data_IF_958995820733
#
_entry.id   IF_958995820733
#
_cell.length_a   1.000
_cell.length_b   1.000
_cell.length_c   1.000
_cell.angle_alpha   90.00
_cell.angle_beta   90.00
_cell.angle_gamma   90.00
#
_symmetry.space_group_name_H-M   'P 1'
#
loop_
_entity.id
_entity.type
_entity.pdbx_description
1 polymer ?
#
# COMPACT_ATOMS: atom_id res chain seq x y z
N UNK A 1 -3.58 0.87 33.88
CA UNK A 1 -3.75 1.51 32.80
C UNK A 1 -4.50 2.61 32.49
N UNK A 2 -4.40 3.52 32.06
CA UNK A 2 -5.37 4.48 31.40
C UNK A 2 -6.13 4.00 30.19
N UNK A 3 -7.55 3.72 30.38
CA UNK A 3 -8.37 3.39 29.20
C UNK A 3 -8.11 4.57 28.34
N UNK A 4 -7.91 4.01 27.19
CA UNK A 4 -8.11 4.87 25.70
C UNK A 4 -9.53 5.47 25.29
N UNK A 5 -10.81 4.81 25.86
CA UNK A 5 -12.22 4.51 25.41
C UNK A 5 -12.91 4.23 26.93
N UNK A 6 -14.43 4.31 26.98
CA UNK A 6 -15.02 3.72 27.33
C UNK A 6 -15.41 2.45 27.47
N UNK A 7 -15.10 1.75 26.01
CA UNK A 7 -15.61 0.67 24.87
C UNK A 7 -14.98 -0.23 25.92
N UNK A 8 -15.65 -1.82 26.30
CA UNK A 8 -15.34 -2.95 26.67
C UNK A 8 -14.37 -3.41 25.98
N UNK A 9 -13.07 -4.18 26.87
CA UNK A 9 -11.55 -4.48 25.87
C UNK A 9 -12.46 -5.25 24.92
N UNK A 10 -11.43 -5.16 23.91
CA UNK A 10 -11.30 -6.14 22.70
C UNK A 10 -11.59 -7.23 22.81
N UNK A 11 -10.99 -8.05 23.84
CA UNK A 11 -11.17 -10.00 23.90
C UNK A 11 -12.40 -9.91 24.34
N UNK A 12 -13.11 -9.05 25.03
CA UNK A 12 -14.39 -9.25 25.21
C UNK A 12 -15.98 -8.91 24.41
N UNK A 13 -15.23 -8.17 23.39
CA UNK A 13 -15.90 -7.47 21.76
C UNK A 13 -15.68 -8.94 21.27
N UNK A 14 -14.55 -9.52 20.88
CA UNK A 14 -14.40 -10.68 20.26
C UNK A 14 -15.06 -12.10 20.46
N UNK A 15 -15.03 -11.73 21.90
CA UNK A 15 -15.97 -13.46 22.26
C UNK A 15 -17.23 -12.72 22.00
N UNK A 16 -18.06 -12.03 22.53
CA UNK A 16 -19.78 -11.08 22.46
C UNK A 16 -19.87 -11.65 20.97
N UNK A 17 -19.32 -11.30 20.22
CA UNK A 17 -19.49 -11.65 18.38
C UNK A 17 -18.82 -13.09 18.10
N UNK A 18 -18.71 -13.57 18.31
CA UNK A 18 -17.88 -14.82 18.18
C UNK A 18 -16.68 -14.53 17.11
N UNK A 19 -15.87 -13.61 17.12
CA UNK A 19 -15.23 -13.04 15.90
C UNK A 19 -13.55 -13.46 16.14
N UNK A 20 -13.82 -15.03 15.54
CA UNK A 20 -12.76 -15.65 15.79
C UNK A 20 -11.98 -15.39 14.55
N UNK A 21 -10.48 -14.96 14.48
CA UNK A 21 -9.53 -14.45 12.99
C UNK A 21 -9.77 -16.13 12.16
N UNK A 22 -10.17 -15.60 10.71
CA UNK A 22 -9.94 -16.51 9.60
C UNK A 22 -9.03 -16.75 9.20
N UNK A 23 -7.91 -17.79 9.00
CA UNK A 23 -6.62 -18.03 7.96
C UNK A 23 -6.93 -17.28 6.79
N UNK A 24 -8.29 -17.97 5.79
CA UNK A 24 -8.63 -17.47 4.26
C UNK A 24 -8.63 -16.14 4.40
N UNK A 25 -8.76 -14.86 5.39
CA UNK A 25 -8.91 -14.09 5.36
C UNK A 25 -7.44 -12.85 5.52
N UNK A 26 -6.44 -13.64 6.04
CA UNK A 26 -5.37 -13.36 6.51
C UNK A 26 -5.32 -12.09 8.49
N UNK A 27 -6.42 -12.90 8.60
CA UNK A 27 -6.79 -11.70 10.19
C UNK A 27 -5.87 -12.06 10.99
N UNK A 28 -5.44 -11.46 11.59
CA UNK A 28 -3.88 -11.13 12.59
C UNK A 28 -4.59 -9.80 13.65
N UNK A 29 -5.50 -10.21 14.70
CA UNK A 29 -6.11 -8.61 15.46
C UNK A 29 -4.97 -8.05 16.65
N UNK A 30 -5.17 -7.10 16.15
CA UNK A 30 -3.93 -6.28 17.64
C UNK A 30 -5.29 -5.92 18.61
N UNK A 31 -4.34 -6.42 20.03
CA UNK A 31 -5.60 -6.19 21.06
C UNK A 31 -5.50 -5.15 21.98
N UNK A 32 -3.89 -4.57 22.13
CA UNK A 32 -3.26 -3.88 22.81
C UNK A 32 -3.18 -2.49 22.56
N UNK A 33 -4.54 -1.69 23.02
CA UNK A 33 -4.81 -0.45 22.32
C UNK A 33 -3.89 1.03 22.35
N UNK A 34 -2.97 0.40 23.61
CA UNK A 34 -1.80 1.53 23.43
C UNK A 34 -1.17 1.51 22.17
N UNK A 35 -0.94 0.17 22.09
CA UNK A 35 0.06 -0.44 20.57
C UNK A 35 -0.91 0.33 19.53
N UNK A 36 -2.07 0.00 19.81
CA UNK A 36 -2.60 0.96 18.37
C UNK A 36 -2.78 2.13 18.27
N UNK A 37 -2.90 3.15 19.65
CA UNK A 37 -2.97 4.28 19.58
C UNK A 37 -1.44 5.12 19.18
N UNK A 38 -0.64 4.24 19.46
CA UNK A 38 0.95 4.21 18.82
C UNK A 38 0.96 4.29 17.26
N UNK A 39 0.35 3.38 16.99
CA UNK A 39 0.61 3.37 15.40
C UNK A 39 -0.10 4.87 14.85
N UNK A 40 -1.50 5.01 15.30
CA UNK A 40 -2.28 6.29 14.90
C UNK A 40 -1.44 6.63 14.88
N UNK A 41 -0.42 7.45 15.75
CA UNK A 41 0.36 8.67 15.99
C UNK A 41 1.65 8.72 15.07
N UNK A 42 1.83 7.36 14.52
CA UNK A 42 3.10 7.09 13.78
C UNK A 42 3.35 8.68 12.77
N UNK A 43 1.86 8.77 11.94
CA UNK A 43 2.02 9.77 10.93
C UNK A 43 1.51 11.37 11.44
N UNK A 44 1.69 11.35 13.08
CA UNK A 44 1.85 12.53 13.41
C UNK A 44 0.35 12.85 14.31
N UNK A 45 0.05 14.14 14.94
CA UNK A 45 -1.44 14.60 15.34
C UNK A 45 -2.22 13.95 14.32
N UNK A 46 -3.53 13.89 14.67
CA UNK A 46 -4.96 13.71 13.81
C UNK A 46 -5.97 14.50 14.08
N UNK A 47 -5.77 15.38 14.91
CA UNK A 47 -6.59 16.66 14.98
C UNK A 47 -6.70 17.26 13.70
N UNK A 48 -8.41 17.14 13.03
CA UNK A 48 -8.80 17.81 11.98
C UNK A 48 -8.61 16.59 10.96
N UNK A 49 -7.68 15.77 11.08
CA UNK A 49 -8.03 14.37 10.14
C UNK A 49 -8.64 13.18 9.79
N UNK A 50 -9.02 13.22 8.56
CA UNK A 50 -9.71 12.00 8.01
C UNK A 50 -8.82 11.04 7.98
N UNK A 51 -9.33 9.69 7.92
CA UNK A 51 -8.59 8.70 8.32
C UNK A 51 -9.62 7.50 7.44
N UNK A 52 -8.88 7.16 6.47
CA UNK A 52 -9.20 5.84 5.59
C UNK A 52 -8.86 4.73 6.44
N UNK A 53 -9.39 3.94 6.98
CA UNK A 53 -8.91 2.35 7.59
C UNK A 53 -9.14 0.93 6.49
N UNK A 54 -8.44 0.54 6.22
CA UNK A 54 -8.74 -0.67 5.13
C UNK A 54 -8.32 -2.25 6.84
N UNK A 55 -9.63 -2.60 6.20
CA UNK A 55 -9.74 -4.10 6.98
C UNK A 55 -9.72 -4.07 9.03
N UNK A 56 -10.75 -2.67 9.88
CA UNK A 56 -10.45 -2.58 11.14
C UNK A 56 -10.56 -3.76 12.13
N UNK A 57 -11.44 -4.83 11.18
CA UNK A 57 -11.64 -5.94 11.92
C UNK A 57 -12.53 -5.60 12.94
N UNK A 58 -12.47 -6.16 14.17
CA UNK A 58 -12.79 -6.01 15.79
C UNK A 58 -12.60 -4.42 15.99
N UNK A 59 -11.91 -3.66 15.39
CA UNK A 59 -12.10 -2.39 15.40
C UNK A 59 -10.65 -1.82 16.84
N UNK A 60 -9.62 -2.40 16.74
CA UNK A 60 -8.63 -2.00 17.43
C UNK A 60 -7.79 -0.59 17.15
N UNK A 61 -7.58 -0.92 15.56
CA UNK A 61 -7.04 0.44 15.52
C UNK A 61 -7.64 1.11 15.18
N UNK A 62 -9.23 1.16 14.79
CA UNK A 62 -10.32 2.11 14.86
C UNK A 62 -10.59 3.12 15.91
N UNK A 63 -10.83 2.38 17.16
CA UNK A 63 -10.56 2.57 18.58
C UNK A 63 -9.22 3.55 18.91
N UNK A 64 -8.10 2.79 18.17
CA UNK A 64 -7.10 4.30 18.64
C UNK A 64 -6.57 5.19 17.92
N UNK A 65 -6.93 5.37 16.49
CA UNK A 65 -7.48 6.33 15.29
C UNK A 65 -8.28 7.41 16.13
N UNK A 66 -9.73 7.08 16.56
CA UNK A 66 -11.12 8.05 17.17
C UNK A 66 -10.17 8.65 18.69
N UNK A 67 -9.70 7.83 19.24
CA UNK A 67 -9.26 8.07 20.78
C UNK A 67 -7.88 9.03 20.36
N UNK A 68 -7.23 9.26 19.15
CA UNK A 68 -6.02 9.61 19.64
C UNK A 68 -6.42 11.42 18.18
N UNK A 69 -7.73 11.56 18.32
CA UNK A 69 -8.15 12.81 17.75
C UNK A 69 -9.11 12.66 16.57
N UNK A 70 -8.66 11.54 15.41
CA UNK A 70 -8.66 11.38 14.55
C UNK A 70 -10.59 12.25 13.89
N UNK A 71 -10.65 13.49 12.96
CA UNK A 71 -11.63 13.74 12.86
C UNK A 71 -12.84 13.20 12.63
N UNK A 72 -12.43 12.10 11.43
CA UNK A 72 -13.65 11.29 10.61
C UNK A 72 -12.64 9.79 10.39
N UNK A 73 -13.25 8.70 10.36
CA UNK A 73 -12.53 6.97 9.99
C UNK A 73 -13.56 6.81 9.43
N UNK A 74 -13.15 6.47 8.16
CA UNK A 74 -13.89 5.81 7.08
C UNK A 74 -13.30 4.16 7.05
N UNK A 75 -14.16 3.35 7.71
CA UNK A 75 -13.86 1.95 7.49
C UNK A 75 -13.95 1.40 6.75
N UNK A 76 -13.12 0.59 5.99
CA UNK A 76 -13.55 -0.60 5.46
C UNK A 76 -13.72 -1.80 5.70
N UNK A 77 -14.70 -2.22 5.74
CA UNK A 77 -14.44 -4.09 6.27
C UNK A 77 -15.52 -5.01 5.58
N UNK A 78 -14.43 -6.31 4.89
CA UNK A 78 -15.22 -7.33 3.96
C UNK A 78 -15.78 -8.44 4.58
N UNK A 79 -15.16 -8.55 5.87
CA UNK A 79 -16.14 -9.95 6.89
C UNK A 79 -17.22 -8.28 8.01
N UNK A 80 -18.32 -9.46 7.21
CA UNK A 80 -19.16 -8.75 7.58
C UNK A 80 -19.77 -9.11 9.42
N UNK A 81 -19.09 -9.98 9.69
CA UNK A 81 -18.81 -10.36 11.45
C UNK A 81 -18.55 -9.41 12.09
N UNK A 82 -17.65 -8.81 11.38
CA UNK A 82 -17.24 -7.75 12.53
C UNK A 82 -18.23 -6.25 12.35
N UNK A 83 -19.59 -6.20 11.39
CA UNK A 83 -19.99 -4.50 11.35
C UNK A 83 -20.83 -4.11 12.80
N UNK A 84 -21.37 -5.60 13.67
CA UNK A 84 -22.19 -5.17 15.17
C UNK A 84 -20.57 -4.50 16.20
N UNK A 85 -19.69 -5.05 16.06
CA UNK A 85 -18.48 -4.35 16.72
C UNK A 85 -17.95 -2.77 16.42
N UNK A 86 -17.85 -2.58 15.09
CA UNK A 86 -17.72 -1.68 14.74
C UNK A 86 -18.95 -0.70 14.86
N UNK A 87 -20.42 -1.07 15.01
CA UNK A 87 -21.36 -0.14 15.22
C UNK A 87 -21.24 -0.05 16.62
N UNK A 88 -20.83 -1.02 17.45
CA UNK A 88 -20.82 -0.41 18.94
C UNK A 88 -19.90 0.93 19.20
N UNK A 89 -18.74 1.05 18.74
CA UNK A 89 -17.54 1.97 18.45
C UNK A 89 -18.05 3.15 17.61
N UNK A 90 -19.22 2.66 16.41
CA UNK A 90 -19.90 4.11 15.91
C UNK A 90 -20.56 5.07 17.03
N UNK A 91 -21.36 3.94 17.90
CA UNK A 91 -22.28 4.65 18.36
C UNK A 91 -21.43 5.80 19.83
N UNK A 92 -20.44 4.69 20.11
CA UNK A 92 -19.08 5.47 21.21
C UNK A 92 -18.95 6.75 20.70
N UNK A 93 -18.75 7.16 19.26
CA UNK A 93 -18.36 8.06 18.69
C UNK A 93 -18.80 8.43 17.30
N UNK A 94 -19.98 9.27 17.92
CA UNK A 94 -21.07 9.62 16.92
C UNK A 94 -20.34 10.83 15.81
N UNK A 95 -21.13 10.29 14.79
CA UNK A 95 -20.76 11.17 13.50
C UNK A 95 -19.15 10.97 13.51
N UNK A 96 -18.20 10.53 13.92
CA UNK A 96 -17.05 10.46 13.60
C UNK A 96 -16.59 8.65 13.15
N UNK A 97 -17.66 8.31 12.97
CA UNK A 97 -16.87 6.76 12.21
C UNK A 97 -17.95 6.06 11.19
N UNK A 98 -17.95 5.98 9.75
CA UNK A 98 -18.70 5.50 8.60
C UNK A 98 -17.71 3.95 8.68
N UNK A 99 -18.62 3.24 8.29
CA UNK A 99 -18.24 1.60 8.17
C UNK A 99 -18.93 1.36 6.88
N UNK A 100 -18.42 0.83 5.83
CA UNK A 100 -18.71 0.80 4.59
C UNK A 100 -17.94 -1.50 4.89
N UNK A 101 -18.92 -1.99 4.16
CA UNK A 101 -18.81 -3.08 4.46
C UNK A 101 -18.68 -3.31 2.46
N UNK A 102 -17.48 -4.21 2.71
CA UNK A 102 -16.79 -4.14 1.01
C UNK A 102 -15.58 -4.58 0.79
N UNK A 103 -15.16 -4.20 -0.50
CA UNK A 103 -13.68 -4.50 -0.85
C UNK A 103 -12.89 -3.38 -0.77
N UNK A 104 -11.93 -3.38 -0.08
CA UNK A 104 -11.08 -2.09 -0.63
C UNK A 104 -10.82 -1.85 -1.70
N UNK A 105 -10.17 -3.22 -2.66
CA UNK A 105 -9.69 -2.86 -3.76
C UNK A 105 -10.82 -2.42 -5.24
N UNK A 106 -12.38 -2.48 -4.68
CA UNK A 106 -13.26 -2.11 -5.58
C UNK A 106 -13.95 -0.66 -4.73
N UNK A 107 -13.39 -0.08 -3.78
CA UNK A 107 -13.98 1.13 -3.83
C UNK A 107 -13.40 2.06 -3.82
N UNK A 108 -13.76 3.04 -4.29
CA UNK A 108 -13.59 5.10 -3.86
C UNK A 108 -13.45 5.69 -2.92
N UNK A 109 -12.23 5.78 -2.17
CA UNK A 109 -12.29 6.34 -0.76
C UNK A 109 -12.80 7.98 -0.84
N UNK A 110 -12.87 8.07 -2.14
CA UNK A 110 -12.97 9.87 -3.03
C UNK A 110 -14.47 9.86 -2.90
N UNK A 111 -15.08 9.27 -2.76
CA UNK A 111 -16.64 9.06 -2.80
C UNK A 111 -17.12 9.37 -1.44
N UNK A 112 -16.52 9.05 -0.47
CA UNK A 112 -16.66 9.20 1.34
C UNK A 112 -15.99 10.16 2.03
N UNK A 113 -14.53 10.69 1.61
CA UNK A 113 -13.54 10.86 2.08
C UNK A 113 -13.41 12.73 1.10
N UNK A 114 -13.76 13.70 2.06
CA UNK A 114 -13.52 14.91 1.31
C UNK A 114 -11.47 14.80 1.07
N UNK A 115 -10.52 15.59 0.11
CA UNK A 115 -9.15 15.42 0.19
C UNK A 115 -8.86 16.51 1.26
N UNK A 116 -7.82 16.62 2.00
CA UNK A 116 -6.89 15.00 1.85
C UNK A 116 -7.14 14.83 3.29
N UNK A 117 -6.70 12.99 3.18
CA UNK A 117 -6.94 12.23 4.04
C UNK A 117 -5.62 11.30 4.54
N UNK A 118 -5.62 10.42 5.42
CA UNK A 118 -4.45 9.87 5.87
C UNK A 118 -5.21 8.54 5.64
N UNK A 119 -4.08 7.30 5.39
CA UNK A 119 -4.14 5.75 5.04
C UNK A 119 -4.02 5.01 6.54
N UNK A 120 -4.28 4.75 7.44
CA UNK A 120 -3.80 4.09 8.95
C UNK A 120 -4.27 2.73 8.91
N UNK A 121 -3.85 1.76 8.08
CA UNK A 121 -4.47 -0.02 8.36
C UNK A 121 -3.25 -1.51 8.63
N UNK A 122 -3.89 -1.79 9.81
CA UNK A 122 -3.13 -3.15 9.68
C UNK A 122 -4.10 -4.16 8.44
N UNK A 123 -3.23 -3.99 7.38
CA UNK A 123 -3.89 -4.81 6.37
C UNK A 123 -3.86 -6.46 6.53
N UNK A 124 -4.20 -6.65 6.05
CA UNK A 124 -4.56 -8.45 5.50
C UNK A 124 -3.53 -8.58 4.27
N UNK A 125 -2.42 -9.73 4.95
CA UNK A 125 -1.26 -9.77 4.14
C UNK A 125 -1.34 -9.87 2.30
N UNK A 126 -2.75 -10.93 2.24
CA UNK A 126 -3.36 -10.87 1.18
C UNK A 126 -3.34 -10.44 -0.12
N UNK A 127 -3.80 -9.02 0.35
CA UNK A 127 -4.15 -7.87 -0.36
C UNK A 127 -3.16 -6.78 -0.32
N UNK A 128 -2.66 -6.05 0.98
CA UNK A 128 -1.66 -5.16 1.42
C UNK A 128 -1.23 -4.61 0.41
N UNK A 129 -0.36 -5.27 -0.64
CA UNK A 129 0.76 -5.19 -1.80
C UNK A 129 0.29 -4.96 -2.77
N UNK A 130 -0.72 -5.07 -2.78
CA UNK A 130 -1.99 -4.76 -4.06
C UNK A 130 -2.69 -3.61 -3.78
N UNK A 131 -3.38 -3.44 -2.58
CA UNK A 131 -3.99 -1.71 -2.61
C UNK A 131 -2.54 -0.60 -2.09
N UNK A 132 -1.13 -0.94 -1.77
CA UNK A 132 0.18 0.02 -1.72
C UNK A 132 0.37 0.18 -3.56
N UNK A 133 0.61 -0.50 -4.72
CA UNK A 133 0.50 -0.29 -5.63
C UNK A 133 -0.45 0.32 -6.07
N UNK A 134 -1.48 0.22 -5.88
CA UNK A 134 -2.84 0.73 -6.39
C UNK A 134 -2.38 2.58 -5.66
N UNK A 135 -2.26 2.74 -4.48
CA UNK A 135 -1.83 3.85 -3.82
C UNK A 135 -0.96 4.74 -4.77
N UNK A 136 0.32 4.05 -4.94
CA UNK A 136 1.36 4.83 -5.28
C UNK A 136 1.32 4.81 -7.06
N UNK A 137 -0.12 4.71 -7.79
CA UNK A 137 0.27 4.66 -8.60
C UNK A 137 -0.77 5.20 -9.65
N UNK A 138 -1.78 6.22 -8.76
CA UNK A 138 -3.02 6.80 -8.83
C UNK A 138 -2.72 7.44 -10.61
N UNK A 139 -3.32 8.15 -11.56
CA UNK A 139 -3.62 8.65 -13.30
C UNK A 139 -2.89 9.76 -12.56
N UNK A 140 -3.40 10.53 -11.45
CA UNK A 140 -3.20 12.46 -11.04
C UNK A 140 -2.19 11.85 -10.02
N UNK A 141 -0.90 12.84 -9.90
CA UNK A 141 -0.37 13.22 -9.08
C UNK A 141 -0.27 14.93 -8.04
N UNK A 142 0.27 14.99 -6.84
CA UNK A 142 -0.15 14.03 -6.38
C UNK A 142 -1.91 13.71 -5.38
N UNK A 143 -1.72 12.68 -5.28
CA UNK A 143 -2.73 11.83 -4.39
C UNK A 143 -3.62 12.59 -3.83
N UNK A 144 -5.18 12.06 -3.51
CA UNK A 144 -5.77 12.87 -2.14
C UNK A 144 -5.61 12.49 -0.89
N UNK A 145 -4.21 11.52 -1.04
CA UNK A 145 -4.40 11.54 0.38
C UNK A 145 -2.90 11.48 0.67
N UNK A 146 -2.30 12.32 2.04
CA UNK A 146 -1.08 12.84 2.33
C UNK A 146 0.16 11.41 2.91
N UNK A 147 -0.61 10.65 3.18
CA UNK A 147 -0.04 9.89 4.03
C UNK A 147 -0.63 8.08 3.68
N UNK A 148 0.61 7.25 3.99
CA UNK A 148 0.06 6.04 4.28
C UNK A 148 1.28 5.70 5.46
N UNK A 149 0.40 4.82 6.66
CA UNK A 149 0.87 4.39 7.59
C UNK A 149 0.11 3.01 7.75
N UNK A 150 0.98 2.05 6.84
CA UNK A 150 0.36 0.56 6.94
C UNK A 150 1.60 -0.77 7.62
N UNK A 151 0.37 -1.45 8.19
CA UNK A 151 1.03 -2.65 8.52
C UNK A 151 1.31 -4.10 7.30
N UNK A 152 2.38 -4.39 7.40
CA UNK A 152 2.99 -5.65 6.51
C UNK A 152 3.98 -7.04 6.95
N UNK A 153 3.96 -7.92 6.96
CA UNK A 153 4.97 -8.58 6.85
C UNK A 153 6.74 -8.11 7.25
N UNK A 154 7.44 -7.97 8.21
CA UNK A 154 8.43 -7.50 8.24
C UNK A 154 9.46 -7.53 6.77
N UNK A 155 9.78 -8.92 6.01
CA UNK A 155 10.11 -8.79 4.91
C UNK A 155 9.52 -8.06 3.49
N UNK A 156 8.32 -7.91 3.72
CA UNK A 156 7.42 -6.73 2.65
C UNK A 156 7.85 -5.39 3.11
N UNK A 157 7.90 -4.95 4.57
CA UNK A 157 8.18 -3.83 4.70
C UNK A 157 9.65 -3.54 4.26
N UNK A 158 10.66 -4.45 4.73
CA UNK A 158 12.25 -4.12 4.06
C UNK A 158 12.28 -4.19 2.62
N UNK A 159 11.52 -4.45 1.99
CA UNK A 159 11.47 -4.72 0.52
C UNK A 159 10.82 -3.07 0.04
N UNK A 160 10.07 -2.53 0.37
CA UNK A 160 9.40 -1.50 0.34
C UNK A 160 10.35 0.11 0.29
N UNK A 161 11.27 -0.31 1.86
CA UNK A 161 11.86 0.74 1.53
C UNK A 161 13.67 0.52 1.51
N UNK A 162 13.62 -0.60 0.48
CA UNK A 162 15.29 -1.39 0.28
C UNK A 162 15.87 -0.35 -0.16
N UNK A 163 17.35 -0.22 -0.19
CA UNK A 163 18.13 0.63 -1.25
C UNK A 163 18.50 -0.24 -2.59
N UNK A 164 18.94 0.64 -3.44
CA UNK A 164 19.54 -0.32 -4.57
C UNK A 164 20.62 -1.20 -4.43
N UNK A 165 20.81 -2.18 -5.35
CA UNK A 165 22.14 -3.19 -4.99
C UNK A 165 21.41 -3.97 -3.84
N UNK A 166 20.37 -3.61 -2.91
CA UNK A 166 20.07 -4.90 -1.68
C UNK A 166 19.52 -6.15 -1.69
N UNK A 167 19.65 -6.91 -1.61
CA UNK A 167 18.98 -8.06 -1.62
C UNK A 167 17.33 -7.99 -1.68
N UNK A 168 17.06 -7.21 -1.06
CA UNK A 168 15.24 -6.46 -1.01
C UNK A 168 15.02 -5.77 -1.69
N UNK A 169 15.85 -5.30 -2.44
CA UNK A 169 15.37 -4.11 -3.53
C UNK A 169 14.87 -4.73 -4.55
N UNK A 170 13.65 -4.09 -5.00
CA UNK A 170 12.95 -4.53 -6.02
C UNK A 170 11.67 -3.55 -6.52
N UNK A 171 10.38 -4.13 -7.21
CA UNK A 171 9.46 -3.19 -7.43
C UNK A 171 8.55 -2.19 -6.64
N UNK A 172 8.71 -2.84 -5.28
CA UNK A 172 8.00 -2.20 -3.97
C UNK A 172 8.72 -0.73 -3.67
N UNK A 173 10.30 -1.34 -3.57
CA UNK A 173 11.15 -0.42 -3.25
C UNK A 173 11.14 1.11 -4.67
N UNK A 174 11.31 0.76 -5.38
CA UNK A 174 11.37 1.76 -6.87
C UNK A 174 10.00 2.65 -6.72
N UNK A 175 8.44 1.79 -6.97
CA UNK A 175 7.53 2.74 -6.51
C UNK A 175 7.19 3.59 -5.65
N UNK A 176 7.72 2.90 -4.69
CA UNK A 176 7.21 4.12 -3.42
C UNK A 176 8.34 5.03 -3.08
N UNK A 177 9.45 4.63 -3.08
CA UNK A 177 10.62 5.69 -3.15
C UNK A 177 10.38 6.88 -4.52
N UNK A 178 10.09 6.76 -5.51
CA UNK A 178 9.45 7.49 -6.87
C UNK A 178 8.74 8.49 -5.88
N UNK A 179 7.50 7.82 -5.52
CA UNK A 179 6.55 9.22 -5.08
C UNK A 179 6.15 9.35 -3.79
N UNK A 180 7.33 8.87 -3.11
CA UNK A 180 6.91 9.53 -1.16
C UNK A 180 8.39 8.53 -0.80
N UNK A 181 8.66 9.53 0.31
CA UNK A 181 9.34 8.82 1.51
C UNK A 181 9.16 8.06 2.43
N UNK A 182 9.74 7.20 2.20
CA UNK A 182 9.23 5.77 3.06
C UNK A 182 10.22 5.58 4.09
N UNK A 183 9.99 4.87 5.23
CA UNK A 183 10.82 4.49 6.75
C UNK A 183 10.06 3.18 7.26
N UNK A 184 10.84 2.58 7.80
CA UNK A 184 9.98 1.92 8.59
C UNK A 184 10.12 2.24 10.20
N UNK A 185 8.67 2.45 10.67
CA UNK A 185 8.63 3.11 11.49
C UNK A 185 8.14 2.41 12.97
N UNK A 186 8.02 0.78 12.28
CA UNK A 186 7.73 0.49 13.78
C UNK A 186 7.95 -1.19 13.83
N UNK A 187 8.51 -1.83 14.56
CA UNK A 187 8.68 -3.59 14.19
C UNK A 187 7.96 -4.11 15.69
N UNK A 188 6.79 -5.45 15.36
CA UNK A 188 6.24 -5.92 15.97
C UNK A 188 6.63 -7.19 16.02
N UNK A 189 6.75 -8.26 17.54
CA UNK A 189 7.05 -9.35 17.68
C UNK A 189 5.59 -10.13 17.08
N UNK A 190 5.50 -11.46 16.52
CA UNK A 190 3.90 -12.10 16.76
C UNK A 190 3.42 -12.19 17.58
N UNK A 191 3.88 -11.74 18.89
CA UNK A 191 2.94 -11.74 20.18
C UNK A 191 2.11 -10.78 20.35
N UNK A 192 2.37 -9.62 19.64
CA UNK A 192 1.31 -8.61 19.47
C UNK A 192 0.28 -8.73 18.79
N UNK A 193 -0.07 -9.49 18.01
CA UNK A 193 -1.66 -10.35 17.69
C UNK A 193 -1.77 -11.45 18.20
N UNK A 194 -3.41 -11.58 18.01
CA UNK A 194 -4.19 -12.64 18.07
C UNK A 194 -4.95 -13.50 16.82
N UNK A 195 -4.74 -14.59 16.55
CA UNK A 195 -3.74 -14.94 16.59
C UNK A 195 -2.73 -14.79 16.29
N UNK A 196 -1.36 -15.16 16.71
CA UNK A 196 0.61 -14.44 16.72
C UNK A 196 0.81 -15.45 15.16
N UNK A 197 0.81 -14.56 13.77
CA UNK A 197 1.65 -14.64 12.82
C UNK A 197 2.97 -15.49 12.62
N UNK A 198 3.03 -16.14 11.96
CA UNK A 198 4.62 -16.89 11.30
C UNK A 198 5.30 -16.21 11.56
N UNK A 199 5.41 -14.51 11.64
CA UNK A 199 6.85 -13.55 11.13
C UNK A 199 6.28 -12.36 11.91
N UNK A 200 7.28 -12.12 12.28
CA UNK A 200 7.17 -10.24 13.10
C UNK A 200 6.38 -9.42 11.68
N UNK A 201 5.67 -8.57 11.85
CA UNK A 201 5.61 -7.55 11.16
C UNK A 201 6.13 -6.08 11.27
N UNK A 202 6.11 -5.16 10.67
CA UNK A 202 6.15 -3.98 10.67
C UNK A 202 5.18 -2.65 10.02
N UNK A 203 5.58 -1.62 10.55
CA UNK A 203 4.53 -0.57 10.22
C UNK A 203 5.87 0.50 9.38
N UNK A 204 5.07 0.77 7.81
CA UNK A 204 5.76 1.45 7.41
C UNK A 204 5.13 2.69 7.15
N UNK A 205 5.98 3.82 6.72
CA UNK A 205 5.22 5.16 6.96
C UNK A 205 5.31 5.85 5.83
N UNK A 206 4.59 6.09 4.73
CA UNK A 206 4.97 6.56 3.61
C UNK A 206 4.44 8.35 3.23
N UNK A 207 5.37 9.30 3.39
CA UNK A 207 4.74 10.73 3.01
C UNK A 207 4.71 11.48 1.26
N UNK A 208 3.74 11.45 0.94
CA UNK A 208 3.60 11.70 -0.48
C UNK A 208 4.28 12.69 -0.84
N UNK A 209 4.76 12.69 -1.43
CA UNK A 209 5.61 14.35 -2.35
C UNK A 209 4.55 15.05 -3.08
N UNK A 210 5.32 16.14 -3.12
CA UNK A 210 4.40 16.82 -4.04
C UNK A 210 4.22 16.75 -5.80
N UNK A 211 5.48 15.93 -6.09
CA UNK A 211 5.83 15.54 -6.94
C UNK A 211 6.73 14.21 -7.27
N UNK A 212 6.11 13.85 -8.29
CA UNK A 212 7.62 12.17 -8.40
C UNK A 212 8.66 12.86 -8.14
N UNK A 213 9.96 11.76 -7.55
CA UNK A 213 11.69 12.16 -7.79
C UNK A 213 11.83 12.34 -9.28
N UNK A 214 11.60 11.67 -10.28
CA UNK A 214 11.93 11.80 -11.47
C UNK A 214 10.63 11.69 -12.53
N UNK A 215 10.58 12.22 -13.23
CA UNK A 215 9.96 12.32 -14.45
C UNK A 215 9.42 11.34 -14.89
N UNK A 216 8.71 9.95 -14.91
CA UNK A 216 8.46 9.41 -16.03
C UNK A 216 6.53 9.14 -15.81
N UNK A 217 6.14 8.05 -16.95
CA UNK A 217 4.51 7.72 -16.82
C UNK A 217 4.55 6.34 -15.77
N UNK A 218 3.41 6.54 -15.25
CA UNK A 218 3.07 5.65 -13.78
C UNK A 218 3.10 4.44 -14.19
N UNK A 219 2.36 3.63 -15.26
CA UNK A 219 1.98 2.88 -16.18
C UNK A 219 3.21 2.40 -16.54
N UNK A 220 4.17 3.19 -17.48
CA UNK A 220 5.27 2.79 -17.78
C UNK A 220 6.11 1.80 -17.34
N UNK A 221 6.16 3.21 -15.81
CA UNK A 221 7.37 2.72 -14.55
C UNK A 221 7.18 1.34 -14.40
N UNK A 222 5.50 1.01 -13.94
CA UNK A 222 5.39 0.06 -12.79
C UNK A 222 5.56 -1.08 -14.07
N UNK A 223 4.94 -1.01 -15.56
CA UNK A 223 5.18 -2.52 -16.69
C UNK A 223 6.54 -2.38 -16.67
N UNK A 224 7.97 -1.23 -16.68
CA UNK A 224 8.92 -1.82 -17.02
C UNK A 224 9.78 -2.30 -15.72
N UNK A 225 9.36 -1.98 -14.69
CA UNK A 225 9.76 -2.34 -13.03
C UNK A 225 9.88 -3.82 -12.91
N UNK A 226 7.87 -3.87 -12.80
CA UNK A 226 7.62 -5.09 -12.91
C UNK A 226 8.08 -6.23 -14.00
N UNK A 227 8.35 -6.13 -15.16
CA UNK A 227 9.33 -6.80 -16.11
C UNK A 227 10.41 -7.26 -15.83
N UNK A 228 11.38 -6.42 -15.28
CA UNK A 228 12.51 -6.26 -15.17
C UNK A 228 13.04 -6.93 -13.68
N UNK A 229 12.33 -7.01 -12.78
CA UNK A 229 12.62 -7.76 -11.44
C UNK A 229 11.35 -9.12 -11.52
N UNK A 230 10.55 -9.40 -12.32
CA UNK A 230 9.76 -10.40 -13.05
C UNK A 230 10.98 -11.66 -12.91
N UNK A 231 12.18 -11.39 -13.60
CA UNK A 231 13.28 -12.18 -14.31
C UNK A 231 14.38 -11.80 -13.19
N UNK A 232 14.57 -11.77 -12.29
CA UNK A 232 15.46 -10.48 -11.32
C UNK A 232 16.96 -11.07 -11.40
N UNK A 233 17.20 -12.58 -11.76
CA UNK A 233 18.30 -12.96 -12.07
C UNK A 233 18.87 -13.13 -13.54
N UNK A 234 18.60 -12.79 -14.28
CA UNK A 234 18.87 -12.31 -15.59
C UNK A 234 19.33 -10.90 -15.93
N UNK A 235 20.02 -10.93 -16.72
CA UNK A 235 20.73 -9.45 -17.33
C UNK A 235 19.02 -8.81 -17.84
N UNK A 236 19.23 -7.19 -17.67
CA UNK A 236 18.26 -6.18 -18.77
C UNK A 236 17.83 -6.54 -19.51
N UNK A 237 18.95 -6.36 -20.56
CA UNK A 237 18.31 -7.06 -22.26
C UNK A 237 17.66 -8.17 -22.41
N UNK A 238 17.55 -9.32 -21.36
CA UNK A 238 17.18 -10.72 -21.54
C UNK A 238 15.81 -10.34 -20.93
N UNK A 239 15.82 -9.79 -19.58
CA UNK A 239 14.84 -9.88 -18.93
C UNK A 239 13.30 -8.43 -19.25
N UNK A 240 14.14 -8.12 -19.98
CA UNK A 240 13.09 -7.11 -21.09
C UNK A 240 12.73 -7.30 -22.06
N UNK A 241 13.15 -8.56 -22.27
CA UNK A 241 12.70 -9.01 -24.01
C UNK A 241 11.51 -8.48 -24.01
N UNK A 242 10.78 -8.37 -25.14
CA UNK A 242 9.43 -8.39 -25.86
C UNK A 242 8.72 -7.19 -24.86
N UNK A 243 9.38 -6.28 -24.44
CA UNK A 243 8.50 -4.82 -23.83
C UNK A 243 8.40 -4.08 -25.20
N UNK A 244 9.57 -3.47 -25.71
CA UNK A 244 9.73 -3.23 -26.62
C UNK A 244 10.10 -3.62 -28.29
N UNK A 245 9.77 -3.72 -29.10
CA UNK A 245 11.35 -4.20 -30.22
C UNK A 245 12.60 -3.89 -30.32
N UNK A 246 12.95 -2.77 -29.68
CA UNK A 246 14.11 -2.16 -29.49
C UNK A 246 14.63 -2.48 -28.37
N UNK A 247 14.94 -3.65 -27.25
CA UNK A 247 14.94 -3.38 -25.97
C UNK A 247 16.72 -2.18 -25.89
N UNK A 248 17.60 -2.24 -26.27
CA UNK A 248 19.32 -2.34 -26.08
C UNK A 248 18.74 -0.87 -26.30
N UNK A 249 18.14 -0.24 -27.28
CA UNK A 249 18.45 0.91 -28.18
C UNK A 249 17.87 2.29 -26.67
N UNK A 250 16.63 1.14 -25.80
CA UNK A 250 16.32 2.29 -24.75
C UNK A 250 17.23 1.99 -23.18
N UNK A 251 17.80 1.02 -23.32
CA UNK A 251 18.59 1.02 -22.72
C UNK A 251 20.32 2.08 -22.76
N UNK A 252 20.51 2.08 -23.75
CA UNK A 252 21.57 2.60 -24.46
C UNK A 252 21.00 4.58 -23.93
N UNK A 253 19.89 4.70 -24.31
CA UNK A 253 19.00 5.99 -23.77
C UNK A 253 18.83 6.45 -22.58
N UNK A 254 18.56 4.80 -21.73
CA UNK A 254 18.36 5.17 -20.62
C UNK A 254 20.11 5.72 -19.83
N UNK A 255 20.95 5.30 -20.50
CA UNK A 255 22.18 4.98 -19.89
C UNK A 255 22.41 3.83 -18.79
N UNK A 256 22.25 2.94 -19.35
CA UNK A 256 22.05 1.45 -18.39
C UNK A 256 22.55 0.62 -18.89
N UNK A 257 23.79 -0.14 -18.31
CA UNK A 257 24.39 -1.46 -19.01
C UNK A 257 23.50 -2.64 -19.58
N UNK A 258 23.43 -2.98 -20.86
CA UNK A 258 22.22 -4.35 -20.98
C UNK A 258 22.42 -5.34 -19.97
N UNK A 259 23.68 -5.74 -19.82
CA UNK A 259 23.84 -6.72 -19.05
C UNK A 259 24.08 -6.54 -17.51
N UNK A 260 23.73 -5.44 -16.66
CA UNK A 260 23.03 -4.92 -15.70
C UNK A 260 21.92 -6.18 -14.93
N UNK A 261 21.77 -6.29 -13.69
CA UNK A 261 20.93 -7.05 -12.73
C UNK A 261 19.74 -5.67 -12.87
N UNK A 262 18.45 -5.79 -12.62
CA UNK A 262 17.50 -5.14 -12.25
C UNK A 262 17.77 -4.55 -10.61
N UNK A 263 18.04 -5.62 -9.96
CA UNK A 263 18.49 -5.36 -8.81
C UNK A 263 19.76 -3.56 -8.41
N UNK A 264 20.89 -3.72 -9.56
CA UNK A 264 21.65 -2.55 -9.64
C UNK A 264 21.17 -0.92 -10.38
N UNK A 265 19.87 -1.57 -10.70
CA UNK A 265 19.08 -0.05 -11.61
C UNK A 265 18.53 0.67 -10.41
N UNK A 266 19.26 2.38 -10.16
CA UNK A 266 19.05 3.00 -9.45
C UNK A 266 17.41 3.42 -9.94
N UNK A 267 16.72 4.20 -8.84
CA UNK A 267 15.19 4.85 -9.17
C UNK A 267 15.44 5.86 -10.26
N UNK A 268 16.90 6.70 -10.58
CA UNK A 268 16.63 7.41 -11.59
C UNK A 268 16.75 6.60 -12.98
N UNK A 269 17.76 5.63 -12.52
CA UNK A 269 17.83 4.93 -13.95
C UNK A 269 16.21 3.65 -14.69
N UNK A 270 15.66 4.05 -13.88
CA UNK A 270 14.40 3.22 -14.03
C UNK A 270 12.90 4.08 -14.46
N UNK A 271 13.65 5.17 -13.84
CA UNK A 271 12.32 6.23 -14.51
C UNK A 271 13.05 6.90 -15.93
N UNK A 272 14.57 6.73 -16.46
CA UNK A 272 14.98 7.14 -17.17
C UNK A 272 13.98 5.77 -18.59
N UNK A 273 14.70 4.60 -18.16
CA UNK A 273 14.35 3.82 -19.14
C UNK A 273 12.58 3.86 -19.47
N UNK A 274 12.25 4.29 -18.32
CA UNK A 274 10.41 4.44 -18.49
C UNK A 274 10.22 5.38 -19.65
N UNK A 275 11.07 6.22 -19.69
CA UNK A 275 10.92 7.49 -20.87
C UNK A 275 11.14 6.86 -22.26
N UNK A 276 12.35 6.35 -21.84
CA UNK A 276 12.43 5.76 -23.68
C UNK A 276 11.78 4.52 -24.04
N UNK A 277 11.19 4.18 -23.12
CA UNK A 277 10.15 2.74 -23.42
C UNK A 277 9.01 3.83 -23.76
N UNK A 278 8.43 4.47 -23.61
CA UNK A 278 6.82 5.14 -23.65
C UNK A 278 6.80 5.47 -24.86
N UNK A 279 7.56 6.40 -25.89
CA UNK A 279 7.28 6.62 -27.23
C UNK A 279 7.01 5.37 -27.91
N UNK A 280 7.83 4.33 -27.68
CA UNK A 280 7.84 2.71 -29.30
C UNK A 280 6.93 2.23 -27.98
N UNK A 281 6.24 2.08 -26.92
CA UNK A 281 5.00 1.38 -26.65
C UNK A 281 3.59 1.80 -27.46
N UNK A 282 3.53 3.00 -27.62
CA UNK A 282 2.68 3.65 -28.63
C UNK A 282 2.75 3.41 -29.69
N UNK A 283 3.63 3.31 -30.25
CA UNK A 283 3.76 2.78 -31.79
C UNK A 283 3.57 1.34 -32.06
N UNK A 284 3.80 0.54 -31.15
CA UNK A 284 3.40 -1.17 -30.82
C UNK A 284 2.02 -1.05 -31.02
N UNK A 285 1.38 -0.26 -30.00
CA UNK A 285 0.01 -0.30 -30.46
C UNK A 285 -0.85 -0.17 -31.36
N UNK A 286 0.07 1.28 -32.14
CA UNK A 286 -0.81 1.77 -33.04
C UNK A 286 -0.70 0.81 -34.54
N UNK A 287 0.05 -0.10 -34.26
CA UNK A 287 0.12 -1.22 -35.55
C UNK A 287 -0.95 -2.18 -35.44
N UNK A 288 -1.00 -2.56 -34.51
CA UNK A 288 -1.62 -3.80 -33.84
C UNK A 288 -3.70 -3.51 -34.13
N UNK A 289 -3.77 -2.42 -34.29
CA UNK A 289 -5.27 -1.39 -34.26
C UNK A 289 -5.68 -1.90 -35.65
N UNK A 290 -4.49 -1.51 -36.69
CA UNK A 290 -4.60 -1.74 -38.37
C UNK A 290 -4.36 -2.70 -38.79
N UNK A 291 -3.93 -3.63 -38.23
CA UNK A 291 -4.53 -4.80 -38.67
C UNK A 291 -5.82 -5.46 -38.64
N UNK A 292 -6.87 -5.10 -37.72
CA UNK A 292 -8.42 -6.01 -37.41
C UNK A 292 -9.25 -4.87 -38.74
N UNK A 293 -8.95 -4.24 -39.31
CA UNK A 293 -9.91 -3.23 -40.33
C UNK A 293 -9.94 -3.96 -41.98
N UNK A 294 -9.32 -5.00 -42.23
CA UNK A 294 -9.55 -5.51 -43.48
C UNK A 294 -9.70 -6.93 -43.45
N UNK A 295 -10.87 -7.14 -43.46
CA UNK A 295 -12.06 -8.40 -43.75
C UNK A 295 -13.34 -8.42 -44.23
N UNK A 296 -13.86 -7.66 -45.44
CA UNK A 296 -15.23 -8.33 -45.39
C UNK A 296 -15.61 -9.33 -45.84
#
# INVERSE_FOLDING_TARGET
>A
MARIDDLPPLREVIAAHDLRARKSMGQNFLLDLNLTARIARIGGALEGVRVLEVGPGPGGLTRGLLAEGAEHVLAVEKDARCLPALAEIAAAYPGRLTVVNGDALAMDAGTHLAPPWRVVANLPYNVGTELLVRWLTPATWPPPWDSLTLMFQKEVAERIVAAPGSKAYGRLAVLAQWRCDARIALTLPPDAFVPPPKVSSAVVHLTALPAPRFAADARVLERVVAKGFGQRRKMLRAALKGLVPDVEACLAEAGLEPTDRAERVDLAGWCALARAVAPRADETNAESDDGRTGSV
#
